data_IF_992685948709
#
_entry.id   IF_992685948709
#
_cell.length_a   1.000
_cell.length_b   1.000
_cell.length_c   1.000
_cell.angle_alpha   90.00
_cell.angle_beta   90.00
_cell.angle_gamma   90.00
#
_symmetry.space_group_name_H-M   'P 1'
#
loop_
_entity.id
_entity.type
_entity.pdbx_description
1 polymer ?
#
# COMPACT_ATOMS: atom_id res chain seq x y z
N UNK A 1 -48.85 27.89 -26.43
CA UNK A 1 -47.60 27.92 -26.03
C UNK A 1 -46.34 27.86 -26.46
N UNK A 2 -45.63 28.62 -26.26
CA UNK A 2 -43.91 28.68 -27.17
C UNK A 2 -43.17 27.33 -27.16
N UNK A 3 -43.14 26.68 -28.27
CA UNK A 3 -42.74 25.53 -28.50
C UNK A 3 -41.01 25.89 -28.34
N UNK A 4 -39.82 25.33 -27.37
CA UNK A 4 -38.68 25.35 -27.29
C UNK A 4 -38.10 24.79 -28.66
N UNK A 5 -37.57 25.63 -28.93
CA UNK A 5 -36.94 24.89 -30.59
C UNK A 5 -35.19 24.55 -29.70
N UNK A 6 -34.70 23.59 -30.56
CA UNK A 6 -32.80 23.04 -30.48
C UNK A 6 -32.40 23.80 -30.60
N UNK A 7 -32.17 25.32 -31.13
CA UNK A 7 -31.50 26.88 -30.96
C UNK A 7 -31.48 26.85 -30.15
N UNK A 8 -32.42 27.08 -28.96
CA UNK A 8 -32.46 27.67 -27.89
C UNK A 8 -31.77 27.18 -26.75
N UNK A 9 -31.08 26.03 -26.51
CA UNK A 9 -30.62 25.23 -25.69
C UNK A 9 -29.29 25.67 -25.25
N UNK A 10 -28.81 25.98 -24.20
CA UNK A 10 -26.98 26.15 -24.12
C UNK A 10 -26.18 24.96 -24.11
N UNK A 11 -24.99 25.22 -24.94
CA UNK A 11 -24.33 24.42 -25.33
C UNK A 11 -23.42 23.95 -24.53
N UNK A 12 -24.02 22.59 -24.26
CA UNK A 12 -22.57 21.46 -23.29
C UNK A 12 -21.45 21.18 -23.96
N UNK A 13 -20.19 21.73 -23.13
CA UNK A 13 -18.76 21.74 -23.38
C UNK A 13 -18.47 20.22 -22.65
N UNK A 14 -18.43 19.54 -22.90
CA UNK A 14 -17.60 17.90 -21.53
C UNK A 14 -15.98 17.95 -22.08
N UNK A 15 -15.43 18.71 -21.04
CA UNK A 15 -14.32 18.78 -20.37
C UNK A 15 -13.42 17.33 -19.85
N UNK A 16 -12.42 16.78 -20.36
CA UNK A 16 -11.99 15.40 -19.45
C UNK A 16 -10.71 16.25 -18.86
N UNK A 17 -10.50 16.35 -17.43
CA UNK A 17 -9.31 16.69 -16.70
C UNK A 17 -8.46 15.40 -16.67
N UNK A 18 -7.32 15.45 -17.09
CA UNK A 18 -5.91 14.37 -17.05
C UNK A 18 -5.37 14.57 -15.19
N UNK A 19 -5.61 15.29 -14.41
CA UNK A 19 -5.31 15.16 -12.75
C UNK A 19 -7.13 15.55 -12.49
N UNK A 20 -7.23 14.25 -11.64
CA UNK A 20 -9.14 15.01 -11.13
C UNK A 20 -8.71 15.33 -9.86
N UNK A 21 -8.02 15.71 -9.59
CA UNK A 21 -7.73 16.18 -7.72
C UNK A 21 -8.02 17.36 -8.35
N UNK A 22 -7.23 18.80 -9.22
CA UNK A 22 -7.41 20.15 -9.52
C UNK A 22 -8.59 20.74 -9.75
N UNK A 23 -9.72 20.14 -9.55
CA UNK A 23 -11.24 20.42 -10.15
C UNK A 23 -11.52 22.13 -9.60
N UNK A 24 -11.13 22.22 -8.63
CA UNK A 24 -11.66 23.92 -7.92
C UNK A 24 -10.65 24.99 -8.72
N UNK A 25 -9.37 24.69 -9.14
CA UNK A 25 -8.80 25.49 -9.48
C UNK A 25 -9.37 25.97 -11.22
N UNK A 26 -9.42 25.02 -11.60
CA UNK A 26 -10.07 25.12 -13.19
C UNK A 26 -11.87 25.71 -13.24
N UNK A 27 -12.28 25.20 -12.38
CA UNK A 27 -13.79 26.00 -12.39
C UNK A 27 -13.74 27.47 -11.92
N UNK A 28 -13.18 27.43 -10.89
CA UNK A 28 -12.93 29.32 -10.95
C UNK A 28 -12.26 29.88 -11.94
N UNK A 29 -11.09 29.29 -12.05
CA UNK A 29 -10.90 30.26 -14.07
C UNK A 29 -11.96 29.99 -15.38
N UNK A 30 -12.78 28.83 -15.46
CA UNK A 30 -13.76 28.58 -16.16
C UNK A 30 -14.70 29.49 -15.99
N UNK A 31 -15.13 29.27 -14.74
CA UNK A 31 -16.58 30.33 -14.81
C UNK A 31 -16.76 31.62 -14.96
N UNK A 32 -15.41 32.69 -14.56
CA UNK A 32 -15.09 33.96 -14.71
C UNK A 32 -14.89 33.90 -16.72
N UNK A 33 -15.27 32.98 -17.56
CA UNK A 33 -15.19 33.50 -18.72
C UNK A 33 -16.50 34.15 -18.99
N UNK A 34 -16.81 34.56 -19.71
CA UNK A 34 -18.06 35.40 -20.56
C UNK A 34 -18.50 34.54 -21.99
N UNK A 35 -19.75 34.23 -21.02
CA UNK A 35 -20.66 33.14 -22.02
C UNK A 35 -20.61 32.20 -21.51
N UNK A 36 -20.48 31.43 -20.19
CA UNK A 36 -20.48 30.91 -19.56
C UNK A 36 -21.70 30.77 -18.34
N UNK A 37 -22.73 29.88 -18.40
CA UNK A 37 -23.91 30.05 -17.97
C UNK A 37 -23.99 29.50 -16.42
N UNK A 38 -23.35 28.00 -16.38
CA UNK A 38 -22.87 27.17 -15.13
C UNK A 38 -21.74 25.88 -15.45
N UNK A 39 -21.24 25.85 -14.46
CA UNK A 39 -19.99 24.68 -14.70
C UNK A 39 -20.61 23.68 -13.84
N UNK A 40 -21.09 22.49 -13.93
CA UNK A 40 -22.00 21.26 -13.42
C UNK A 40 -20.54 20.52 -13.00
N UNK A 41 -20.68 20.32 -11.93
CA UNK A 41 -19.32 19.57 -10.67
C UNK A 41 -19.69 18.47 -10.25
N UNK A 42 -19.44 17.07 -11.08
CA UNK A 42 -20.42 15.84 -10.05
C UNK A 42 -19.72 15.71 -9.27
N UNK A 43 -18.54 16.15 -8.74
CA UNK A 43 -17.51 15.68 -7.61
C UNK A 43 -18.46 16.45 -6.33
N UNK A 44 -18.93 17.75 -6.29
CA UNK A 44 -19.84 18.48 -5.20
C UNK A 44 -20.74 17.58 -4.50
N UNK A 45 -20.76 17.04 -5.53
CA UNK A 45 -22.18 15.86 -4.86
C UNK A 45 -22.19 14.37 -4.59
N UNK A 46 -20.47 13.94 -4.51
CA UNK A 46 -20.32 12.67 -4.06
C UNK A 46 -19.16 13.02 -2.90
N UNK A 47 -18.64 14.50 -2.59
CA UNK A 47 -17.87 14.94 -1.01
C UNK A 47 -18.23 14.16 -0.40
N UNK A 48 -19.14 13.75 0.30
CA UNK A 48 -19.65 12.97 1.48
C UNK A 48 -18.93 11.77 1.47
N UNK A 49 -18.76 11.13 0.52
CA UNK A 49 -18.69 9.40 -0.27
C UNK A 49 -16.93 9.50 0.21
N UNK A 50 -16.31 10.56 -0.86
CA UNK A 50 -14.80 10.59 -0.65
C UNK A 50 -14.08 10.76 0.56
N UNK A 51 -14.56 12.02 1.28
CA UNK A 51 -14.70 12.06 2.75
C UNK A 51 -14.62 10.79 3.48
N UNK A 52 -15.61 9.59 3.48
CA UNK A 52 -15.93 8.71 3.93
C UNK A 52 -14.55 7.43 3.71
N UNK A 53 -14.92 7.63 2.10
CA UNK A 53 -13.16 6.39 1.85
C UNK A 53 -12.34 7.28 2.12
N UNK A 54 -11.33 8.42 2.03
CA UNK A 54 -10.39 8.99 2.77
C UNK A 54 -10.40 8.54 4.72
N UNK A 55 -11.08 8.54 5.49
CA UNK A 55 -11.12 8.36 6.33
C UNK A 55 -10.53 7.18 6.39
N UNK A 56 -11.51 5.72 5.98
CA UNK A 56 -11.27 4.65 5.73
C UNK A 56 -9.68 4.18 5.54
N UNK A 57 -9.31 4.86 4.50
CA UNK A 57 -8.24 4.91 3.70
C UNK A 57 -6.48 4.98 4.95
N UNK A 58 -6.81 6.37 5.68
CA UNK A 58 -6.27 6.52 6.76
C UNK A 58 -6.26 5.53 7.91
N UNK A 59 -7.45 4.81 8.06
CA UNK A 59 -7.58 4.37 9.36
C UNK A 59 -6.87 2.77 8.73
N UNK A 60 -6.71 2.72 7.45
CA UNK A 60 -6.35 1.42 6.79
C UNK A 60 -4.79 2.08 7.24
N UNK A 61 -4.19 2.57 6.38
CA UNK A 61 -2.49 3.05 6.60
C UNK A 61 -2.50 2.97 8.17
N UNK A 62 -3.10 3.52 9.16
CA UNK A 62 -2.28 3.58 10.73
C UNK A 62 -2.66 2.36 10.94
N UNK A 63 -3.35 1.28 10.95
CA UNK A 63 -3.41 -0.06 11.16
C UNK A 63 -2.57 -0.94 10.34
N UNK A 64 -2.00 -0.73 9.34
CA UNK A 64 -0.93 -1.60 8.57
C UNK A 64 0.64 -0.87 8.94
N UNK A 65 0.74 0.66 9.56
CA UNK A 65 1.65 0.99 10.18
C UNK A 65 1.77 0.25 11.54
N UNK A 66 0.49 0.04 12.50
CA UNK A 66 0.80 -0.66 13.39
C UNK A 66 1.26 -1.97 13.57
N UNK A 67 0.63 -2.57 12.42
CA UNK A 67 0.93 -4.17 12.31
C UNK A 67 2.63 -4.05 11.90
N UNK A 68 3.36 -3.39 11.04
CA UNK A 68 4.96 -3.38 11.02
C UNK A 68 5.45 -3.14 12.30
N UNK A 69 5.01 -2.27 13.00
CA UNK A 69 5.60 -1.97 14.90
C UNK A 69 5.75 -3.37 15.08
N UNK A 70 4.07 -4.01 14.96
CA UNK A 70 4.18 -5.27 16.01
C UNK A 70 4.74 -6.31 15.62
N UNK A 71 5.46 -6.52 14.02
CA UNK A 71 5.89 -6.78 13.46
C UNK A 71 7.54 -7.27 13.79
N UNK A 72 8.20 -5.82 14.01
CA UNK A 72 9.08 -5.56 14.21
C UNK A 72 9.71 -6.09 15.85
N UNK A 73 8.48 -5.55 16.63
CA UNK A 73 8.81 -5.93 18.01
C UNK A 73 9.02 -7.67 18.21
N UNK A 74 8.06 -8.59 17.34
CA UNK A 74 7.77 -10.11 17.20
C UNK A 74 9.45 -10.40 16.96
N UNK A 75 9.41 -10.34 15.66
CA UNK A 75 11.09 -10.69 15.27
C UNK A 75 12.06 -10.24 16.16
N UNK A 76 12.16 -9.37 16.74
CA UNK A 76 13.50 -8.62 18.00
C UNK A 76 13.42 -10.13 19.12
N UNK A 77 11.92 -10.24 19.86
CA UNK A 77 11.81 -10.96 20.71
C UNK A 77 11.97 -12.33 20.36
N UNK A 78 11.83 -13.36 18.96
CA UNK A 78 11.91 -14.14 18.40
C UNK A 78 13.76 -14.50 18.35
N UNK A 79 14.26 -13.32 17.47
CA UNK A 79 15.82 -13.92 17.65
C UNK A 79 16.68 -13.77 19.41
N UNK A 80 16.30 -12.74 20.27
CA UNK A 80 16.47 -12.90 21.43
C UNK A 80 16.16 -14.40 22.42
N UNK A 81 15.25 -14.85 21.95
CA UNK A 81 14.88 -16.34 22.69
C UNK A 81 15.62 -17.39 21.79
N UNK A 82 16.08 -16.95 20.63
CA UNK A 82 16.92 -18.02 19.72
C UNK A 82 18.10 -17.97 20.15
N UNK A 83 18.66 -16.73 20.64
CA UNK A 83 20.19 -16.43 20.86
C UNK A 83 19.89 -16.92 22.04
N UNK A 84 19.33 -17.04 23.02
CA UNK A 84 19.49 -16.99 24.32
C UNK A 84 19.40 -19.32 24.69
N UNK A 85 18.54 -19.56 23.68
CA UNK A 85 18.91 -21.22 23.52
C UNK A 85 19.96 -21.81 23.16
N UNK A 86 20.71 -21.15 22.38
CA UNK A 86 21.77 -21.25 21.54
C UNK A 86 23.37 -20.55 22.09
N UNK A 87 22.87 -19.87 23.24
CA UNK A 87 24.23 -19.66 24.09
C UNK A 87 24.86 -20.09 24.04
N UNK A 88 25.36 -21.20 24.30
CA UNK A 88 26.18 -23.06 24.71
C UNK A 88 27.06 -22.70 23.27
N UNK A 89 26.19 -22.92 22.21
CA UNK A 89 27.13 -22.69 20.64
C UNK A 89 27.75 -21.73 20.00
N UNK A 90 26.94 -20.66 20.29
CA UNK A 90 27.36 -19.05 20.44
C UNK A 90 28.78 -19.00 20.46
N UNK A 91 28.78 -19.25 22.65
CA UNK A 91 30.15 -19.30 22.95
C UNK A 91 31.59 -20.38 22.18
N UNK A 92 30.89 -21.22 22.02
CA UNK A 92 32.12 -21.98 21.38
C UNK A 92 32.43 -21.93 19.99
N UNK A 93 31.41 -20.98 18.85
CA UNK A 93 31.74 -20.11 17.80
C UNK A 93 33.11 -19.06 18.37
N UNK A 94 32.57 -18.29 19.36
CA UNK A 94 33.66 -17.41 19.48
C UNK A 94 34.85 -17.91 19.82
N UNK A 95 34.90 -18.55 20.85
CA UNK A 95 36.51 -19.99 21.12
C UNK A 95 36.77 -20.04 19.78
N UNK A 96 36.69 -20.63 18.60
CA UNK A 96 37.51 -20.56 17.61
C UNK A 96 37.62 -19.54 16.13
N UNK A 97 37.09 -18.11 16.91
CA UNK A 97 37.68 -17.18 16.68
C UNK A 97 36.59 -16.66 15.58
N UNK A 98 35.45 -16.70 15.15
CA UNK A 98 34.07 -17.03 14.71
C UNK A 98 33.91 -15.51 14.35
N UNK A 99 33.88 -15.08 13.30
CA UNK A 99 33.28 -13.32 12.87
C UNK A 99 31.73 -13.29 13.64
N UNK A 100 31.54 -11.85 14.17
CA UNK A 100 30.08 -11.82 14.59
C UNK A 100 29.29 -11.88 13.59
N UNK A 101 29.45 -11.81 12.24
CA UNK A 101 28.54 -11.92 11.46
C UNK A 101 28.29 -14.03 11.02
N UNK A 102 29.44 -14.41 11.26
CA UNK A 102 29.40 -15.97 10.95
C UNK A 102 28.18 -16.54 12.30
N UNK A 103 28.23 -16.19 13.30
CA UNK A 103 27.36 -16.19 14.14
C UNK A 103 25.87 -15.94 13.90
N UNK A 104 25.56 -14.88 13.50
CA UNK A 104 24.85 -14.05 13.28
C UNK A 104 23.39 -14.83 11.78
N UNK A 105 24.23 -15.03 10.66
CA UNK A 105 24.13 -15.61 9.92
C UNK A 105 23.23 -16.42 9.48
N UNK A 106 22.71 -17.70 9.99
CA UNK A 106 21.77 -18.58 10.38
C UNK A 106 20.48 -18.35 10.87
N UNK A 107 20.55 -17.01 11.79
CA UNK A 107 19.40 -16.21 11.78
C UNK A 107 18.80 -15.32 11.39
N UNK A 108 19.84 -14.91 9.83
CA UNK A 108 19.32 -13.82 9.01
C UNK A 108 18.54 -14.27 7.65
N UNK A 109 19.40 -15.57 7.58
CA UNK A 109 18.55 -16.59 6.49
C UNK A 109 17.02 -17.13 7.25
N UNK A 110 17.14 -17.40 8.20
CA UNK A 110 15.70 -17.62 8.22
C UNK A 110 14.64 -16.86 8.02
N UNK A 111 15.19 -15.47 8.57
CA UNK A 111 13.64 -14.20 8.65
C UNK A 111 14.12 -13.84 6.72
N UNK A 112 15.30 -14.04 5.97
CA UNK A 112 15.23 -13.88 4.85
C UNK A 112 13.84 -14.57 3.58
N UNK A 113 14.14 -15.81 4.41
CA UNK A 113 13.20 -17.45 3.77
C UNK A 113 11.98 -17.43 4.22
N UNK A 114 11.51 -16.82 5.49
CA UNK A 114 10.31 -16.25 6.03
C UNK A 114 9.42 -14.86 5.25
N UNK A 115 10.78 -13.83 5.26
CA UNK A 115 10.01 -12.85 4.51
C UNK A 115 9.50 -13.22 2.68
N UNK A 116 10.32 -14.40 2.28
CA UNK A 116 10.18 -14.17 0.79
C UNK A 116 9.45 -15.50 0.58
N UNK A 117 8.88 -15.78 1.67
CA UNK A 117 7.89 -16.96 1.48
C UNK A 117 6.59 -16.44 1.79
N UNK A 118 6.85 -15.39 3.06
CA UNK A 118 5.32 -13.89 2.80
C UNK A 118 4.89 -13.26 2.02
N UNK A 119 6.06 -12.58 1.19
CA UNK A 119 5.76 -11.97 -0.20
C UNK A 119 5.47 -12.74 -1.58
N UNK A 120 5.87 -13.81 -0.93
CA UNK A 120 5.16 -14.99 -2.68
C UNK A 120 3.67 -15.74 -1.89
N UNK A 121 3.72 -15.59 -0.61
CA UNK A 121 1.99 -15.20 -0.39
C UNK A 121 0.88 -14.64 -0.74
N UNK A 122 1.69 -13.34 -0.13
CA UNK A 122 1.04 -12.20 -0.32
C UNK A 122 0.54 -11.70 -2.05
N UNK A 123 1.83 -11.98 -3.17
CA UNK A 123 1.69 -12.01 -4.10
C UNK A 123 0.46 -12.77 -4.71
N UNK A 124 0.61 -13.85 -4.09
CA UNK A 124 -0.23 -15.49 -4.95
C UNK A 124 -1.70 -14.88 -4.10
N UNK A 125 -1.93 -14.30 -3.27
CA UNK A 125 -3.29 -13.95 -2.85
C UNK A 125 -4.01 -12.81 -3.15
N UNK A 126 -3.20 -11.73 -3.84
CA UNK A 126 -3.74 -10.66 -4.62
C UNK A 126 -3.79 -11.49 -6.11
N UNK A 127 -3.52 -12.09 -6.91
CA UNK A 127 -3.16 -12.96 -8.08
C UNK A 127 -4.65 -13.67 -8.18
N UNK A 128 -4.80 -14.25 -6.96
CA UNK A 128 -5.88 -15.57 -6.86
C UNK A 128 -7.37 -14.29 -6.78
N UNK A 129 -7.36 -13.36 -5.99
CA UNK A 129 -8.56 -12.46 -5.98
C UNK A 129 -8.92 -11.70 -7.05
N UNK A 130 -7.90 -11.26 -8.03
CA UNK A 130 -8.28 -10.70 -9.10
C UNK A 130 -8.77 -12.04 -10.08
N UNK A 131 -8.09 -12.99 -10.16
CA UNK A 131 -8.92 -14.11 -10.78
C UNK A 131 -10.06 -14.87 -10.43
N UNK A 132 -10.32 -14.56 -9.26
CA UNK A 132 -11.81 -15.65 -8.48
C UNK A 132 -12.36 -14.65 -8.52
N UNK A 133 -12.15 -13.97 -7.69
CA UNK A 133 -13.08 -13.15 -6.38
C UNK A 133 -13.59 -11.94 -7.49
N UNK A 134 -12.68 -11.13 -8.76
CA UNK A 134 -12.86 -10.10 -8.93
C UNK A 134 -14.26 -10.33 -10.02
N UNK A 135 -14.18 -11.09 -10.69
CA UNK A 135 -14.89 -11.60 -11.99
C UNK A 135 -16.36 -12.38 -10.86
N UNK A 136 -16.43 -12.75 -9.93
CA UNK A 136 -17.41 -13.30 -9.46
C UNK A 136 -18.37 -11.97 -9.11
N UNK A 137 -17.54 -10.86 -8.41
CA UNK A 137 -18.02 -9.64 -7.64
C UNK A 137 -18.82 -8.44 -8.95
N UNK A 138 -17.97 -8.83 -10.13
CA UNK A 138 -18.23 -7.97 -11.17
C UNK A 138 -20.05 -8.51 -11.78
N UNK A 139 -20.36 -9.63 -11.67
CA UNK A 139 -21.38 -9.82 -11.68
C UNK A 139 -22.59 -9.19 -11.46
N UNK A 140 -22.42 -8.97 -10.08
CA UNK A 140 -23.20 -8.34 -9.55
C UNK A 140 -23.46 -7.16 -8.64
N UNK A 141 -22.27 -6.28 -8.89
CA UNK A 141 -21.69 -5.25 -8.83
C UNK A 141 -20.74 -3.83 -9.86
N UNK A 142 -21.74 -3.45 -10.57
CA UNK A 142 -21.31 -2.53 -11.80
C UNK A 142 -20.87 -1.27 -11.35
N UNK A 143 -21.13 -0.63 -10.85
CA UNK A 143 -20.75 1.24 -9.69
C UNK A 143 -19.15 0.73 -9.30
N UNK A 144 -18.75 0.29 -9.00
CA UNK A 144 -17.81 -0.19 -8.75
C UNK A 144 -16.35 0.27 -9.50
N UNK A 145 -15.97 0.91 -9.66
CA UNK A 145 -14.15 0.53 -10.33
C UNK A 145 -13.56 -0.58 -10.05
N UNK A 146 -13.47 -1.36 -10.83
CA UNK A 146 -12.84 -2.23 -10.28
C UNK A 146 -10.86 -2.12 -10.21
N UNK A 147 -10.03 -2.73 -9.49
CA UNK A 147 -8.73 -2.96 -9.87
C UNK A 147 -8.09 -3.09 -10.52
N UNK A 148 -7.17 -2.74 -11.19
CA UNK A 148 -7.10 -2.82 -12.34
C UNK A 148 -5.85 -3.20 -12.57
N UNK A 149 -4.89 -4.24 -13.74
CA UNK A 149 -3.80 -4.57 -13.41
C UNK A 149 -2.17 -4.37 -13.15
N UNK A 150 -2.40 -2.80 -13.39
CA UNK A 150 -1.32 -2.18 -13.36
C UNK A 150 -1.53 -1.92 -11.43
N UNK A 151 -2.49 -1.64 -11.36
CA UNK A 151 -2.69 -1.31 -9.58
C UNK A 151 -2.17 -2.33 -8.50
N UNK A 152 -2.51 -4.07 -9.47
CA UNK A 152 -1.93 -5.13 -8.81
C UNK A 152 -0.58 -5.71 -8.99
N UNK A 153 -0.02 -4.48 -10.06
CA UNK A 153 1.82 -4.98 -10.34
C UNK A 153 2.33 -4.14 -9.07
N UNK A 154 1.90 -2.92 -9.03
CA UNK A 154 2.12 -1.82 -8.12
C UNK A 154 2.18 -2.31 -6.75
N UNK A 155 0.97 -2.77 -6.65
CA UNK A 155 0.89 -3.12 -5.33
C UNK A 155 1.70 -4.25 -4.57
N UNK A 156 1.33 -5.58 -5.75
CA UNK A 156 2.73 -6.54 -5.40
C UNK A 156 4.01 -6.27 -5.17
N UNK A 157 4.73 -5.07 -6.22
CA UNK A 157 5.99 -4.56 -6.39
C UNK A 157 6.18 -3.73 -4.77
N UNK A 158 5.28 -3.00 -3.81
CA UNK A 158 5.02 -1.90 -3.06
C UNK A 158 5.38 -3.16 -1.81
N UNK A 159 4.45 -4.32 -2.16
CA UNK A 159 4.71 -5.32 -0.87
C UNK A 159 6.24 -6.06 -0.96
N UNK A 160 6.91 -6.74 -1.98
CA UNK A 160 8.21 -7.13 -2.31
C UNK A 160 9.48 -5.97 -1.56
N UNK A 161 8.94 -4.77 -1.66
CA UNK A 161 9.37 -3.62 -1.21
C UNK A 161 10.01 -3.65 0.43
N UNK A 162 8.39 -3.70 0.73
CA UNK A 162 8.16 -3.39 2.44
C UNK A 162 8.25 -5.20 2.34
N UNK A 163 8.51 -6.74 2.39
CA UNK A 163 9.10 -7.39 2.58
C UNK A 163 10.57 -7.41 2.55
N UNK A 164 11.40 -7.37 1.75
CA UNK A 164 12.81 -6.66 1.97
C UNK A 164 12.88 -6.03 2.71
N UNK A 165 12.72 -4.88 3.20
CA UNK A 165 13.13 -3.49 3.98
C UNK A 165 12.79 -4.48 5.47
N UNK A 166 11.69 -5.45 5.78
CA UNK A 166 11.64 -5.78 6.74
C UNK A 166 12.72 -6.93 7.03
N UNK A 167 13.23 -7.56 6.34
CA UNK A 167 14.24 -8.24 6.47
C UNK A 167 15.19 -7.66 6.37
N UNK A 168 15.65 -6.19 5.98
CA UNK A 168 17.20 -6.02 5.90
C UNK A 168 17.08 -5.13 7.66
N UNK A 169 16.44 -4.36 7.84
CA UNK A 169 15.60 -3.15 9.16
C UNK A 169 16.27 -4.43 10.39
N UNK A 170 15.72 -5.48 10.95
CA UNK A 170 16.34 -6.46 12.22
C UNK A 170 17.66 -6.74 11.97
N UNK A 171 18.15 -7.08 11.02
CA UNK A 171 19.46 -7.34 10.51
C UNK A 171 20.69 -6.63 10.93
N UNK A 172 20.08 -5.38 10.25
CA UNK A 172 21.03 -3.68 10.50
C UNK A 172 20.70 -3.17 12.26
N UNK A 173 19.73 -3.57 12.59
CA UNK A 173 19.28 -2.89 14.02
C UNK A 173 20.42 -4.15 14.80
N UNK A 174 20.69 -5.58 14.69
CA UNK A 174 21.66 -6.58 15.09
C UNK A 174 22.65 -6.29 15.34
N UNK A 175 23.08 -5.41 14.31
CA UNK A 175 24.60 -5.37 13.93
C UNK A 175 25.28 -4.13 14.85
N UNK A 176 24.21 -3.41 14.94
CA UNK A 176 24.57 -1.84 15.47
C UNK A 176 24.69 -2.22 16.91
N UNK A 177 23.91 -2.84 17.41
CA UNK A 177 23.06 -3.41 18.80
C UNK A 177 24.08 -4.06 20.33
N UNK A 178 24.20 -4.85 18.93
CA UNK A 178 25.43 -5.84 19.75
C UNK A 178 27.00 -6.36 19.57
N UNK A 179 27.19 -5.48 18.58
CA UNK A 179 29.06 -4.81 18.58
C UNK A 179 29.70 -4.08 19.31
N UNK A 180 28.89 -3.55 20.30
CA UNK A 180 29.25 -2.38 21.37
C UNK A 180 28.94 -3.24 22.72
N UNK A 181 30.40 -4.14 22.97
CA UNK A 181 30.91 -5.27 24.32
C UNK A 181 32.07 -5.09 23.80
#
# INVERSE_FOLDING_TARGET
AKQIKVSDMATAYWVTLDDPTDTDALVSSVENLQGVQTVFNPRQQLSPVYQTLNVLKWMALGGAALLVLAAVLQVSNTIRLAAMARRREIGIMRLVGASSIYIQLPFVLEIVVAALAGAALACGSVVALMVWVVPWLRGRVHLWPWVERSDAVFAMTAVLGIALLLAVIPTFLMTRKYLKV
#
